data_IF_703106227168
#
_entry.id   IF_703106227168
#
_cell.length_a   1.000
_cell.length_b   1.000
_cell.length_c   1.000
_cell.angle_alpha   90.00
_cell.angle_beta   90.00
_cell.angle_gamma   90.00
#
_symmetry.space_group_name_H-M   'P 1'
#
loop_
_entity.id
_entity.type
_entity.pdbx_description
1 polymer ?
#
# COMPACT_ATOMS: atom_id res chain seq x y z
N UNK A 1 -9.46 28.75 -4.93
CA UNK A 1 -7.80 28.04 -5.37
C UNK A 1 -7.19 27.56 -4.32
N UNK A 2 -6.71 26.58 -4.85
CA UNK A 2 -5.52 25.76 -3.74
C UNK A 2 -4.72 26.80 -3.78
N UNK A 3 -3.66 26.52 -3.24
CA UNK A 3 -2.15 27.11 -2.45
C UNK A 3 -1.33 26.65 -3.73
N UNK A 4 -0.59 27.61 -5.18
CA UNK A 4 0.10 26.75 -5.96
C UNK A 4 1.23 26.86 -5.31
N UNK A 5 1.62 27.39 -4.24
CA UNK A 5 3.22 26.92 -3.25
C UNK A 5 2.85 25.98 -2.18
N UNK A 6 2.38 24.49 -1.82
CA UNK A 6 1.84 24.33 -0.81
C UNK A 6 3.80 23.80 -0.07
N UNK A 7 3.86 24.44 1.27
CA UNK A 7 5.19 24.34 1.93
C UNK A 7 5.20 22.92 2.23
N UNK A 8 6.15 22.17 1.58
CA UNK A 8 6.20 20.89 2.46
C UNK A 8 7.65 20.75 3.13
N UNK A 9 6.97 20.61 4.80
CA UNK A 9 7.64 20.62 5.37
C UNK A 9 8.67 19.54 5.73
N UNK A 10 9.76 18.89 6.21
CA UNK A 10 10.30 18.59 5.86
C UNK A 10 10.04 16.83 6.75
N UNK A 11 9.61 17.58 7.73
CA UNK A 11 8.68 16.45 9.06
C UNK A 11 7.38 16.24 8.14
N UNK A 12 6.81 16.65 7.21
CA UNK A 12 5.64 15.90 6.47
C UNK A 12 6.27 14.91 5.46
N UNK A 13 7.29 15.51 4.37
CA UNK A 13 7.93 13.98 3.66
C UNK A 13 9.06 13.05 4.45
N UNK A 14 8.93 13.31 5.54
CA UNK A 14 9.62 11.97 6.21
C UNK A 14 8.43 10.63 6.75
N UNK A 15 7.06 11.55 7.21
CA UNK A 15 5.95 10.98 6.82
C UNK A 15 5.32 10.52 5.89
N UNK A 16 5.39 10.81 4.90
CA UNK A 16 4.61 10.78 3.51
C UNK A 16 4.35 9.42 2.73
N UNK A 17 5.59 8.41 3.43
CA UNK A 17 5.43 6.56 2.95
C UNK A 17 6.23 5.68 4.12
N UNK A 18 5.64 5.62 5.27
CA UNK A 18 6.19 4.79 6.51
C UNK A 18 5.29 3.61 6.05
N UNK A 19 5.94 2.59 5.85
CA UNK A 19 6.00 1.37 5.62
C UNK A 19 4.90 0.89 6.62
N UNK A 20 3.78 0.22 6.44
CA UNK A 20 2.93 -0.42 7.30
C UNK A 20 3.36 -1.89 8.04
N UNK A 21 4.26 -1.97 7.90
CA UNK A 21 4.70 -3.46 8.32
C UNK A 21 6.10 -3.29 8.31
N UNK A 22 7.21 -3.71 9.33
CA UNK A 22 8.02 -4.78 9.55
C UNK A 22 8.95 -4.96 8.56
N UNK A 23 8.65 -5.61 7.25
CA UNK A 23 9.49 -6.21 6.16
C UNK A 23 10.05 -5.08 5.84
N UNK A 24 11.37 -5.78 5.39
CA UNK A 24 13.10 -4.80 5.39
C UNK A 24 12.90 -5.40 3.59
N UNK A 25 12.26 -5.94 2.82
CA UNK A 25 12.32 -6.37 1.44
C UNK A 25 12.37 -5.19 0.72
N UNK A 26 12.75 -4.57 -0.15
CA UNK A 26 12.40 -3.38 -1.38
C UNK A 26 10.97 -3.86 -1.98
N UNK A 27 10.45 -2.74 -2.08
CA UNK A 27 9.17 -3.23 -2.83
C UNK A 27 9.42 -2.51 -4.58
N UNK A 28 8.94 -3.04 -5.55
CA UNK A 28 8.85 -2.64 -6.62
C UNK A 28 8.18 -1.39 -6.63
N UNK A 29 9.30 -0.60 -7.71
CA UNK A 29 8.76 1.05 -8.38
C UNK A 29 7.16 0.66 -9.30
N UNK A 30 6.59 -0.50 -9.08
CA UNK A 30 5.60 -0.32 -9.86
C UNK A 30 4.29 -1.11 -8.93
N UNK A 31 2.74 -0.90 -9.17
CA UNK A 31 1.84 -1.76 -8.52
C UNK A 31 1.30 -2.43 -9.20
N UNK A 32 0.64 -3.19 -8.26
CA UNK A 32 -0.03 -4.62 -9.22
C UNK A 32 -1.38 -3.82 -8.85
N UNK A 33 -1.88 -3.30 -9.82
CA UNK A 33 -3.46 -3.26 -9.40
C UNK A 33 -4.61 -3.56 -9.98
N UNK A 34 -5.73 -4.27 -9.04
CA UNK A 34 -6.50 -4.75 -10.18
C UNK A 34 -7.74 -4.55 -9.48
N UNK A 35 -8.83 -4.54 -10.00
CA UNK A 35 -10.25 -4.62 -9.52
C UNK A 35 -11.16 -5.84 -9.13
N UNK A 36 -11.27 -5.67 -8.18
CA UNK A 36 -12.22 -6.29 -7.20
C UNK A 36 -13.26 -6.37 -7.36
N UNK A 37 -14.73 -7.11 -6.36
CA UNK A 37 -16.11 -6.94 -6.10
C UNK A 37 -16.58 -6.09 -5.18
N UNK A 38 -17.14 -5.28 -5.33
CA UNK A 38 -17.24 -4.21 -4.04
C UNK A 38 -17.24 -4.65 -3.39
N UNK A 39 -17.98 -5.85 -2.50
CA UNK A 39 -18.22 -6.13 -1.06
C UNK A 39 -16.56 -6.55 -0.61
N UNK A 40 -15.92 -6.87 -1.38
CA UNK A 40 -14.43 -7.34 -0.91
C UNK A 40 -13.45 -5.90 -0.85
N UNK A 41 -13.72 -5.40 -1.94
CA UNK A 41 -13.00 -3.78 -2.41
C UNK A 41 -13.24 -2.99 -0.47
N UNK A 42 -14.50 -3.31 -0.25
CA UNK A 42 -14.96 -1.95 1.40
C UNK A 42 -14.10 -2.83 2.14
N UNK A 43 -14.29 -4.36 2.36
CA UNK A 43 -14.03 -5.06 3.67
C UNK A 43 -12.85 -5.04 3.47
N UNK A 44 -11.64 -4.71 2.48
CA UNK A 44 -10.40 -4.61 2.19
C UNK A 44 -9.45 -3.38 2.56
N UNK A 45 -10.93 -1.98 2.25
CA UNK A 45 -10.18 -0.93 1.68
C UNK A 45 -10.30 -0.25 3.56
N UNK A 46 -11.49 -0.93 4.30
CA UNK A 46 -11.37 -0.61 5.68
C UNK A 46 -10.58 -0.72 7.00
N UNK A 47 -9.68 -1.72 6.12
CA UNK A 47 -8.42 -2.02 6.79
C UNK A 47 -7.59 -0.88 7.83
N UNK A 48 -6.99 -1.37 8.84
CA UNK A 48 -6.05 -0.04 9.14
C UNK A 48 -4.35 -0.52 8.78
N UNK A 49 -4.39 -1.51 8.26
CA UNK A 49 -2.99 -1.89 7.62
C UNK A 49 -3.24 -2.39 6.30
N UNK A 50 -3.89 -1.93 5.46
CA UNK A 50 -4.62 -2.74 4.22
C UNK A 50 -2.98 -3.09 3.69
N UNK A 51 -2.25 -2.00 2.60
CA UNK A 51 -1.00 -2.05 2.30
C UNK A 51 -0.24 -3.57 2.75
N UNK A 52 -0.04 -3.73 3.94
CA UNK A 52 0.54 -4.84 4.70
C UNK A 52 0.03 -6.33 4.27
N UNK A 53 -1.61 -6.23 4.53
CA UNK A 53 -2.29 -7.02 4.38
C UNK A 53 -2.94 -8.25 3.28
N UNK A 54 -3.01 -6.74 2.33
CA UNK A 54 -2.79 -7.14 0.91
C UNK A 54 -0.83 -8.22 0.34
N UNK A 55 -0.17 -7.09 0.92
CA UNK A 55 1.41 -7.92 0.40
C UNK A 55 1.48 -9.21 1.01
N UNK A 56 1.17 -9.57 2.07
CA UNK A 56 1.27 -10.55 2.50
C UNK A 56 0.23 -11.58 2.11
N UNK A 57 -0.90 -11.46 1.64
CA UNK A 57 -1.87 -12.12 0.71
C UNK A 57 -1.40 -12.42 -0.44
N UNK A 58 -0.68 -11.30 -1.18
CA UNK A 58 -0.57 -11.65 -2.97
C UNK A 58 0.84 -12.37 -2.63
N UNK A 59 1.97 -11.93 -1.63
CA UNK A 59 2.70 -13.03 -1.63
C UNK A 59 2.66 -14.22 -0.99
N UNK A 60 1.80 -14.69 -0.26
CA UNK A 60 1.43 -16.17 0.38
C UNK A 60 0.85 -16.92 -0.91
N UNK A 61 0.13 -16.42 -1.55
CA UNK A 61 -0.52 -16.92 -3.09
C UNK A 61 0.45 -17.05 -4.34
N UNK A 62 1.23 -16.06 -4.39
CA UNK A 62 2.59 -16.19 -5.65
C UNK A 62 3.14 -17.42 -4.89
N UNK A 63 3.60 -17.38 -3.95
CA UNK A 63 4.38 -18.50 -3.48
C UNK A 63 3.86 -20.28 -3.73
N UNK A 64 2.28 -20.22 -3.37
CA UNK A 64 1.53 -21.40 -3.61
C UNK A 64 1.63 -21.74 -5.24
N UNK A 65 1.06 -20.59 -6.24
CA UNK A 65 0.97 -21.09 -7.34
C UNK A 65 2.19 -20.68 -8.30
N UNK A 66 2.75 -20.02 -8.31
CA UNK A 66 3.96 -19.46 -9.23
C UNK A 66 5.62 -20.12 -9.21
N UNK A 67 5.72 -20.84 -7.86
CA UNK A 67 6.86 -20.89 -7.18
C UNK A 67 6.43 -22.54 -6.98
#
# INVERSE_FOLDING_TARGET
MGNPNPVQTQEFKAKQYKRQDDSEEMLSSKVLSVRVPVSVFWKVYNLPNKGAWLRRVIVEAAKRELF
#
